data_IF_909921400587
#
_entry.id   IF_909921400587
#
_cell.length_a   1.000
_cell.length_b   1.000
_cell.length_c   1.000
_cell.angle_alpha   90.00
_cell.angle_beta   90.00
_cell.angle_gamma   90.00
#
_symmetry.space_group_name_H-M   'P 1'
#
loop_
_entity.id
_entity.type
_entity.pdbx_description
1 polymer ?
#
# COMPACT_ATOMS: atom_id res chain seq x y z
N UNK A 1 -7.41 0.34 12.18
CA UNK A 1 -6.58 -0.11 10.76
C UNK A 1 -5.45 -0.07 11.69
N UNK A 2 -5.51 -1.48 12.98
CA UNK A 2 -3.87 -1.70 13.83
C UNK A 2 -3.09 -2.37 13.42
N UNK A 3 -3.18 -3.06 12.78
CA UNK A 3 -1.92 -4.71 12.22
C UNK A 3 -1.22 -4.26 11.80
N UNK A 4 -1.09 -3.08 10.90
CA UNK A 4 0.10 -2.81 9.94
C UNK A 4 1.43 -2.38 10.73
N UNK A 5 0.73 -1.55 11.97
CA UNK A 5 1.81 -1.03 12.56
C UNK A 5 2.76 -1.68 13.97
N UNK A 6 2.12 -3.01 14.00
CA UNK A 6 2.38 -4.15 15.35
C UNK A 6 4.08 -4.76 14.21
N UNK A 7 4.20 -4.75 13.21
CA UNK A 7 5.03 -5.58 12.76
C UNK A 7 6.36 -4.90 12.55
N UNK A 8 6.53 -3.52 12.56
CA UNK A 8 7.59 -2.82 12.52
C UNK A 8 8.36 -3.12 13.55
N UNK A 9 8.38 -2.90 14.81
CA UNK A 9 8.76 -3.00 16.10
C UNK A 9 8.94 -3.82 17.30
N UNK A 10 10.05 -4.18 17.92
CA UNK A 10 10.23 -4.79 18.99
C UNK A 10 11.86 -4.45 19.66
N UNK A 11 11.44 -3.82 20.58
CA UNK A 11 12.73 -3.12 21.68
C UNK A 11 11.48 -2.30 22.70
N UNK A 12 11.54 -2.58 23.84
CA UNK A 12 11.06 -1.88 25.05
C UNK A 12 11.79 -1.04 25.92
N UNK A 13 10.98 -0.06 26.55
CA UNK A 13 11.85 0.60 26.96
C UNK A 13 11.41 0.74 28.36
N UNK A 14 12.52 1.46 29.25
CA UNK A 14 11.64 1.17 30.98
C UNK A 14 10.84 2.65 31.59
N UNK A 15 10.30 2.01 32.92
CA UNK A 15 9.48 2.56 33.36
C UNK A 15 9.39 4.31 33.55
N UNK A 16 10.23 5.30 33.97
CA UNK A 16 10.17 6.66 34.55
C UNK A 16 10.23 7.79 33.28
N UNK A 17 9.72 7.36 32.79
CA UNK A 17 9.01 7.88 31.15
C UNK A 17 8.03 8.12 31.16
N UNK A 18 7.37 7.27 31.98
CA UNK A 18 5.90 7.15 31.47
C UNK A 18 4.57 8.54 32.00
N UNK A 19 4.88 9.52 32.32
CA UNK A 19 4.39 10.45 32.94
C UNK A 19 4.42 11.89 31.35
N UNK A 20 5.67 12.02 31.14
CA UNK A 20 5.97 12.65 30.12
C UNK A 20 5.44 11.98 28.51
N UNK A 21 5.78 10.61 28.76
CA UNK A 21 4.87 9.65 27.24
C UNK A 21 3.58 9.98 27.07
N UNK A 22 2.63 9.75 28.38
CA UNK A 22 1.38 10.12 28.71
C UNK A 22 0.95 11.18 28.13
N UNK A 23 2.06 12.73 28.70
CA UNK A 23 1.18 13.69 28.01
C UNK A 23 1.62 14.04 26.61
N UNK A 24 2.92 13.14 26.02
CA UNK A 24 3.62 13.48 24.62
C UNK A 24 2.60 12.31 24.02
N UNK A 25 2.03 11.40 24.44
CA UNK A 25 1.09 10.86 23.65
C UNK A 25 -0.74 11.27 23.52
N UNK A 26 -0.61 12.04 24.84
CA UNK A 26 -1.96 13.02 24.61
C UNK A 26 -2.05 14.03 23.43
N UNK A 27 -0.64 14.98 23.64
CA UNK A 27 -0.65 15.62 22.20
C UNK A 27 -0.64 15.55 21.07
N UNK A 28 0.58 14.47 20.46
CA UNK A 28 0.31 13.41 19.66
C UNK A 28 -1.21 13.06 19.28
N UNK A 29 -1.63 12.54 20.11
CA UNK A 29 -3.29 12.02 20.27
C UNK A 29 -4.26 12.99 19.18
N UNK A 30 -4.11 14.77 20.27
CA UNK A 30 -5.00 15.68 19.83
C UNK A 30 -4.29 16.12 18.46
N UNK A 31 -3.31 16.14 17.97
CA UNK A 31 -2.29 16.59 16.62
C UNK A 31 -2.86 15.45 15.77
N UNK A 32 -3.20 14.23 15.72
CA UNK A 32 -3.22 12.82 14.78
C UNK A 32 -4.97 13.50 14.72
N UNK A 33 -5.73 13.85 15.99
CA UNK A 33 -7.42 14.13 15.52
C UNK A 33 -8.00 15.42 14.62
N UNK A 34 -6.68 15.96 14.43
CA UNK A 34 -6.76 16.53 12.60
C UNK A 34 -7.07 16.70 11.97
N UNK A 35 -8.54 16.90 11.13
CA UNK A 35 -8.29 16.82 9.87
C UNK A 35 -8.49 15.05 9.12
N UNK A 36 -9.67 14.43 9.69
CA UNK A 36 -10.52 13.88 9.49
C UNK A 36 -11.64 13.77 8.88
N UNK A 37 -11.14 14.51 7.64
CA UNK A 37 -11.83 14.82 6.34
C UNK A 37 -11.94 14.78 4.93
N UNK A 38 -10.43 14.71 4.80
CA UNK A 38 -9.88 14.79 3.77
C UNK A 38 -9.27 13.33 3.10
N UNK A 39 -10.31 12.76 2.20
CA UNK A 39 -10.13 11.02 1.49
C UNK A 39 -8.59 11.01 0.79
N UNK A 40 -7.51 10.57 1.58
CA UNK A 40 -6.22 10.81 1.36
C UNK A 40 -6.34 9.89 0.17
N UNK A 41 -5.54 10.50 -1.17
CA UNK A 41 -5.39 10.11 -2.75
C UNK A 41 -4.44 8.94 -2.07
N UNK A 42 -3.89 8.55 -1.46
CA UNK A 42 -2.98 7.04 -1.16
C UNK A 42 -4.03 6.11 -0.36
N UNK A 43 -5.45 6.36 0.01
CA UNK A 43 -6.17 5.31 0.64
C UNK A 43 -7.05 5.07 -0.29
N UNK A 44 -7.65 5.78 -0.85
CA UNK A 44 -8.03 5.31 -2.58
C UNK A 44 -7.72 4.06 -3.15
N UNK A 45 -8.58 3.15 -3.22
CA UNK A 45 -8.11 1.89 -4.16
C UNK A 45 -7.82 2.32 -6.12
N UNK A 46 -6.45 1.88 -6.48
CA UNK A 46 -6.26 2.48 -7.25
C UNK A 46 -7.27 2.41 -8.65
N UNK A 47 -6.96 3.27 -9.24
CA UNK A 47 -8.22 3.18 -10.91
C UNK A 47 -7.58 2.51 -11.89
N UNK A 48 -8.05 2.55 -13.03
CA UNK A 48 -7.89 1.58 -14.14
C UNK A 48 -6.91 1.95 -14.82
N UNK A 49 -6.92 3.95 -14.55
CA UNK A 49 -6.23 4.34 -15.85
C UNK A 49 -4.40 4.43 -14.94
N UNK A 50 -4.42 4.21 -13.73
CA UNK A 50 -3.53 4.17 -12.80
C UNK A 50 -2.76 3.08 -13.18
N UNK A 51 -3.22 1.89 -12.99
CA UNK A 51 -2.52 0.36 -13.42
C UNK A 51 -2.08 0.17 -14.91
N UNK A 52 -2.85 1.05 -15.58
CA UNK A 52 -2.98 0.80 -17.32
C UNK A 52 -1.33 1.34 -17.20
N UNK A 53 -1.33 2.58 -16.71
CA UNK A 53 0.02 3.49 -16.51
C UNK A 53 1.31 2.75 -16.16
N UNK A 54 0.81 2.26 -15.04
CA UNK A 54 1.77 1.68 -14.69
C UNK A 54 2.57 0.43 -14.98
N UNK A 55 1.74 -0.27 -16.01
CA UNK A 55 2.03 -1.01 -17.14
C UNK A 55 3.02 -0.50 -18.13
N UNK A 56 3.12 0.54 -18.28
CA UNK A 56 3.36 1.10 -19.60
C UNK A 56 4.41 1.88 -19.15
N UNK A 57 4.81 2.14 -18.02
CA UNK A 57 5.90 2.88 -17.56
C UNK A 57 7.25 2.11 -17.05
N UNK A 58 6.88 0.24 -17.04
CA UNK A 58 7.68 -0.43 -16.83
C UNK A 58 8.80 -0.56 -17.75
N UNK A 59 10.10 -0.72 -17.69
CA UNK A 59 11.58 -0.60 -18.07
C UNK A 59 10.91 -2.00 -19.01
N UNK A 60 11.70 -1.99 -20.20
CA UNK A 60 11.75 -3.26 -21.48
C UNK A 60 13.10 -3.79 -21.11
N UNK A 61 13.25 -4.74 -21.35
CA UNK A 61 14.97 -5.53 -22.30
C UNK A 61 14.97 -5.66 -19.85
N UNK A 62 14.46 -5.88 -19.44
CA UNK A 62 14.69 -6.24 -17.83
C UNK A 62 14.76 -7.69 -17.63
N UNK A 63 15.12 -9.04 -17.24
CA UNK A 63 15.32 -9.99 -16.80
C UNK A 63 13.72 -9.90 -16.29
N UNK A 64 13.29 -10.91 -16.44
CA UNK A 64 11.70 -11.27 -15.75
C UNK A 64 12.10 -11.78 -14.49
N UNK A 65 11.11 -11.77 -13.34
CA UNK A 65 11.02 -12.24 -12.24
C UNK A 65 11.16 -13.73 -11.96
N UNK A 66 10.89 -14.09 -10.84
CA UNK A 66 10.94 -15.61 -10.40
C UNK A 66 9.63 -15.92 -11.22
N UNK A 67 8.18 -15.10 -11.64
CA UNK A 67 7.17 -15.40 -12.34
C UNK A 67 7.86 -15.90 -14.15
N UNK A 68 8.79 -15.24 -14.27
CA UNK A 68 9.28 -15.53 -15.92
C UNK A 68 8.48 -14.18 -16.65
N UNK A 69 7.28 -13.89 -15.86
CA UNK A 69 7.02 -12.87 -16.61
C UNK A 69 7.50 -11.80 -16.71
N UNK A 70 7.92 -11.09 -18.38
CA UNK A 70 8.47 -9.78 -18.61
C UNK A 70 7.78 -8.61 -18.61
N UNK A 71 8.21 -7.64 -18.69
CA UNK A 71 7.64 -6.35 -19.08
C UNK A 71 6.51 -5.99 -20.01
N UNK A 72 7.55 -6.80 -21.41
CA UNK A 72 6.91 -6.59 -22.66
C UNK A 72 5.47 -7.27 -22.74
N UNK A 73 5.18 -8.79 -22.23
CA UNK A 73 4.43 -9.29 -22.13
C UNK A 73 3.23 -8.93 -21.50
N UNK A 74 3.21 -8.07 -20.70
CA UNK A 74 2.54 -7.33 -19.75
C UNK A 74 1.43 -5.87 -20.91
N UNK A 75 3.08 -5.40 -21.54
CA UNK A 75 2.78 -4.34 -22.45
C UNK A 75 1.60 -4.96 -23.44
N UNK A 76 2.06 -6.05 -24.21
CA UNK A 76 1.16 -6.58 -24.98
C UNK A 76 0.25 -7.49 -24.85
N UNK A 77 -0.09 -7.61 -23.55
CA UNK A 77 -1.60 -8.16 -23.28
C UNK A 77 -2.99 -7.59 -23.68
N UNK A 78 -2.82 -6.43 -23.66
CA UNK A 78 -4.15 -5.55 -24.30
C UNK A 78 -5.11 -5.14 -22.97
N UNK A 79 -5.97 -4.84 -23.70
CA UNK A 79 -7.63 -4.65 -22.61
C UNK A 79 -7.40 -5.63 -21.73
N UNK A 80 -7.53 -7.04 -22.09
CA UNK A 80 -8.09 -7.98 -21.47
C UNK A 80 -6.86 -8.22 -19.90
N UNK A 81 -6.14 -7.93 -20.04
CA UNK A 81 -4.70 -8.32 -19.58
C UNK A 81 -4.85 -7.12 -18.64
N UNK A 82 -5.34 -5.80 -18.91
CA UNK A 82 -4.74 -4.87 -17.91
C UNK A 82 -6.14 -5.21 -17.07
N UNK A 83 -7.27 -5.73 -17.57
CA UNK A 83 -8.48 -4.96 -16.84
C UNK A 83 -8.61 -6.60 -15.91
N UNK A 84 -7.97 -7.64 -15.95
CA UNK A 84 -7.64 -8.54 -15.06
C UNK A 84 -6.52 -8.12 -13.67
N UNK A 85 -5.16 -7.36 -14.24
CA UNK A 85 -4.52 -7.08 -13.55
C UNK A 85 -4.88 -5.81 -12.64
N UNK A 86 -5.99 -4.84 -13.12
CA UNK A 86 -7.00 -4.03 -12.40
C UNK A 86 -7.86 -4.52 -11.18
N UNK A 87 -8.56 -5.75 -11.74
CA UNK A 87 -9.55 -6.21 -10.52
C UNK A 87 -8.34 -6.74 -9.48
N UNK A 88 -7.23 -7.87 -9.89
CA UNK A 88 -6.67 -8.33 -8.96
C UNK A 88 -6.15 -7.12 -7.59
N UNK A 89 -5.10 -6.08 -8.62
CA UNK A 89 -4.99 -5.12 -7.55
C UNK A 89 -5.53 -4.40 -6.27
N UNK A 90 -7.33 -4.39 -7.34
CA UNK A 90 -8.36 -3.76 -6.52
C UNK A 90 -8.69 -4.48 -5.43
N UNK A 91 -8.71 -5.52 -5.94
CA UNK A 91 -9.31 -6.71 -4.61
C UNK A 91 -8.45 -6.62 -3.79
N UNK A 92 -7.17 -7.06 -3.64
CA UNK A 92 -5.75 -7.26 -3.06
C UNK A 92 -5.64 -5.80 -1.94
N UNK A 93 -6.06 -4.54 -2.57
CA UNK A 93 -6.05 -4.02 -1.95
C UNK A 93 -7.26 -3.40 -0.79
N UNK A 94 -8.28 -3.88 -1.48
CA UNK A 94 -9.70 -3.66 -0.72
C UNK A 94 -9.68 -4.68 0.33
N UNK A 95 -9.21 -6.43 0.42
CA UNK A 95 -9.41 -7.10 1.34
C UNK A 95 -8.02 -7.25 2.23
N UNK A 96 -7.21 -6.55 1.87
CA UNK A 96 -5.66 -6.51 2.61
C UNK A 96 -5.13 -8.11 2.30
N UNK A 97 -5.45 -8.87 1.12
CA UNK A 97 -5.13 -10.35 1.60
C UNK A 97 -4.75 -10.85 0.40
N UNK A 98 -3.69 -11.39 0.05
CA UNK A 98 -3.24 -12.26 -1.10
C UNK A 98 -3.64 -13.45 -1.72
N UNK A 99 -4.68 -12.89 -3.04
CA UNK A 99 -5.69 -14.36 -3.44
C UNK A 99 -4.15 -15.69 -3.14
N UNK A 100 -5.15 -16.58 -3.23
CA UNK A 100 -5.01 -18.21 -3.04
C UNK A 100 -4.46 -18.80 -4.58
#
# INVERSE_FOLDING_TARGET
MAYFKEVLNKGAQPPLQQQRQQQARQELQQQWLGEDGEENELTRPPTLEEVQTAIHIQKSHKAPGIDKISAELLKQGGRNLIQQMYQLIREIWIEEEIPQ
#
